data_IF_891305955262
#
_entry.id   IF_891305955262
#
_cell.length_a   1.000
_cell.length_b   1.000
_cell.length_c   1.000
_cell.angle_alpha   90.00
_cell.angle_beta   90.00
_cell.angle_gamma   90.00
#
_symmetry.space_group_name_H-M   'P 1'
#
loop_
_entity.id
_entity.type
_entity.pdbx_description
1 polymer ?
#
# COMPACT_ATOMS: atom_id res chain seq x y z
N UNK A 1 11.75 -9.04 11.88
CA UNK A 1 11.31 -7.66 11.16
C UNK A 1 11.20 -8.61 10.23
N UNK A 2 10.29 -8.54 9.25
CA UNK A 2 10.06 -8.82 7.70
C UNK A 2 10.54 -7.92 6.88
N UNK A 3 11.49 -7.90 6.14
CA UNK A 3 11.57 -6.57 4.73
C UNK A 3 10.47 -6.85 4.18
N UNK A 4 9.27 -5.98 3.88
CA UNK A 4 8.48 -5.76 3.17
C UNK A 4 9.36 -6.11 1.59
N UNK A 5 8.83 -7.34 1.38
CA UNK A 5 10.03 -7.92 -0.08
C UNK A 5 9.55 -6.86 -1.28
N UNK A 6 10.08 -6.37 -1.75
CA UNK A 6 9.78 -5.67 -3.53
C UNK A 6 8.84 -6.46 -3.93
N UNK A 7 7.46 -5.50 -4.35
CA UNK A 7 6.48 -6.16 -4.93
C UNK A 7 6.87 -6.44 -6.38
N UNK A 8 6.37 -7.38 -7.16
CA UNK A 8 6.93 -7.54 -8.41
C UNK A 8 5.58 -7.05 -9.32
N UNK A 9 5.35 -7.37 -10.36
CA UNK A 9 5.01 -6.82 -11.60
C UNK A 9 3.63 -7.79 -11.36
N UNK A 10 3.65 -8.90 -11.17
CA UNK A 10 2.63 -9.86 -10.84
C UNK A 10 1.52 -9.26 -9.75
N UNK A 11 2.38 -8.95 -8.70
CA UNK A 11 1.46 -8.71 -7.42
C UNK A 11 0.99 -7.30 -7.82
N UNK A 12 1.55 -6.07 -8.34
CA UNK A 12 1.20 -5.19 -8.71
C UNK A 12 0.12 -5.64 -9.61
N UNK A 13 0.14 -6.21 -10.63
CA UNK A 13 -0.84 -6.60 -11.50
C UNK A 13 -2.48 -7.13 -10.44
N UNK A 14 -2.09 -7.78 -9.70
CA UNK A 14 -3.47 -8.61 -9.08
C UNK A 14 -3.93 -7.52 -7.69
N UNK A 15 -3.09 -6.79 -7.49
CA UNK A 15 -3.38 -5.23 -6.67
C UNK A 15 -4.26 -4.51 -7.28
N UNK A 16 -3.79 -4.16 -8.21
CA UNK A 16 -4.57 -3.22 -9.74
C UNK A 16 -6.41 -4.20 -10.03
N UNK A 17 -6.54 -5.49 -10.08
CA UNK A 17 -7.23 -6.15 -10.36
C UNK A 17 -8.12 -6.34 -9.05
N UNK A 18 -7.73 -6.15 -7.96
CA UNK A 18 -8.75 -6.25 -6.97
C UNK A 18 -9.13 -4.44 -6.60
N UNK A 19 -8.60 -3.49 -6.98
CA UNK A 19 -9.30 -2.28 -7.11
C UNK A 19 -10.32 -2.14 -8.46
N UNK A 20 -10.00 -3.21 -8.91
CA UNK A 20 -10.40 -2.91 -10.15
C UNK A 20 -10.27 -1.54 -11.05
N UNK A 21 -8.70 -1.10 -11.15
CA UNK A 21 -8.26 -0.14 -11.56
C UNK A 21 -7.59 -0.66 -13.06
N UNK A 22 -7.79 -0.18 -14.25
CA UNK A 22 -7.48 -0.22 -15.68
C UNK A 22 -5.89 -0.29 -15.53
N UNK A 23 -4.91 -1.04 -15.61
CA UNK A 23 -3.62 -0.95 -15.59
C UNK A 23 -2.69 -1.34 -16.94
N UNK A 24 -2.26 -0.95 -17.85
CA UNK A 24 -1.44 -1.72 -18.72
C UNK A 24 -0.35 -2.20 -18.59
N UNK A 25 0.30 -3.47 -19.24
CA UNK A 25 1.16 -3.90 -19.16
C UNK A 25 2.44 -2.86 -19.04
N UNK A 26 2.30 -1.94 -19.80
CA UNK A 26 3.47 -1.12 -20.14
C UNK A 26 3.52 -0.34 -18.76
N UNK A 27 2.55 0.17 -18.54
CA UNK A 27 2.12 0.97 -16.77
C UNK A 27 2.91 0.10 -16.10
N UNK A 28 2.58 -1.45 -15.85
CA UNK A 28 3.08 -2.13 -14.92
C UNK A 28 4.67 -2.05 -14.44
N UNK A 29 5.26 -1.95 -15.13
CA UNK A 29 6.50 -1.80 -14.71
C UNK A 29 7.10 -0.45 -13.92
N UNK A 30 6.76 0.74 -14.67
CA UNK A 30 7.06 2.00 -13.67
C UNK A 30 6.06 2.08 -12.34
N UNK A 31 4.78 1.22 -12.43
CA UNK A 31 4.01 1.60 -10.99
C UNK A 31 4.79 0.80 -10.45
N UNK A 32 5.30 -0.50 -10.82
CA UNK A 32 5.85 -1.41 -9.87
C UNK A 32 7.17 -0.58 -9.27
N UNK A 33 7.72 -0.22 -10.02
CA UNK A 33 8.71 0.70 -9.66
C UNK A 33 8.63 1.80 -8.63
N UNK A 34 7.68 2.40 -9.00
CA UNK A 34 6.90 3.69 -7.84
C UNK A 34 6.36 3.55 -6.53
N UNK A 35 5.35 2.38 -6.74
CA UNK A 35 5.24 1.64 -5.20
C UNK A 35 6.59 1.04 -4.40
N UNK A 36 7.64 0.49 -4.71
CA UNK A 36 8.56 -0.23 -4.31
C UNK A 36 9.30 1.14 -3.92
N UNK A 37 9.44 2.35 -4.21
CA UNK A 37 10.20 3.38 -3.72
C UNK A 37 9.13 4.18 -2.75
N UNK A 38 7.50 3.85 -2.74
CA UNK A 38 7.00 4.24 -1.56
C UNK A 38 7.06 3.51 -0.33
N UNK A 39 7.15 2.57 -1.01
CA UNK A 39 7.36 1.33 0.31
C UNK A 39 8.78 1.49 1.40
N UNK A 40 9.72 1.66 0.19
CA UNK A 40 11.19 2.07 1.31
C UNK A 40 10.96 3.40 1.93
N UNK A 41 10.45 4.42 1.19
CA UNK A 41 9.85 5.98 2.15
C UNK A 41 9.65 5.25 3.41
N UNK A 42 8.08 4.23 3.60
CA UNK A 42 7.71 4.34 4.54
C UNK A 42 8.73 2.86 5.59
N UNK A 43 9.82 2.79 5.17
CA UNK A 43 10.56 2.03 6.22
C UNK A 43 10.62 2.34 7.38
N UNK A 44 10.79 3.81 8.13
CA UNK A 44 11.24 4.48 9.06
C UNK A 44 9.81 4.00 10.18
N UNK A 45 9.08 3.40 9.73
CA UNK A 45 7.51 3.51 10.50
C UNK A 45 7.66 2.06 10.83
N UNK A 46 8.53 1.08 10.69
CA UNK A 46 8.72 0.28 11.32
C UNK A 46 9.51 0.12 13.27
N UNK A 47 10.39 1.04 12.81
CA UNK A 47 10.96 1.10 14.15
C UNK A 47 9.89 2.02 15.28
N UNK A 48 8.83 2.52 15.14
CA UNK A 48 7.80 3.32 15.82
C UNK A 48 7.24 2.31 17.01
N UNK A 49 7.30 3.12 18.16
CA UNK A 49 7.20 2.06 19.64
C UNK A 49 5.50 1.33 20.21
N UNK A 50 4.71 0.78 18.94
CA UNK A 50 3.34 0.67 18.54
C UNK A 50 3.02 -0.46 20.00
N UNK A 51 3.84 -0.77 20.77
CA UNK A 51 3.63 -1.72 21.86
C UNK A 51 2.75 -1.71 22.95
N UNK A 52 2.94 0.13 23.04
CA UNK A 52 2.39 1.28 23.85
C UNK A 52 0.91 1.95 23.39
N UNK A 53 0.32 1.59 22.20
CA UNK A 53 -0.06 2.91 21.39
C UNK A 53 -1.53 1.71 20.99
N UNK A 54 -2.43 2.14 21.53
CA UNK A 54 -3.89 1.93 20.74
C UNK A 54 -4.04 2.23 19.64
N UNK A 55 -4.12 1.26 18.87
CA UNK A 55 -4.52 1.46 16.81
C UNK A 55 -5.88 2.61 16.71
N UNK A 56 -5.93 3.73 16.54
CA UNK A 56 -7.01 4.53 16.28
C UNK A 56 -7.98 3.90 15.16
N UNK A 57 -9.08 3.47 15.33
CA UNK A 57 -10.24 3.17 14.00
C UNK A 57 -10.12 4.47 12.90
N UNK A 58 -9.62 4.02 11.77
CA UNK A 58 -10.02 4.76 10.67
C UNK A 58 -11.64 5.27 11.10
N UNK A 59 -11.73 6.88 10.77
CA UNK A 59 -12.99 7.47 10.65
C UNK A 59 -13.82 6.58 9.72
N UNK A 60 -14.95 5.78 10.11
CA UNK A 60 -16.20 6.04 9.06
C UNK A 60 -16.23 6.84 7.93
N UNK A 61 -16.31 7.08 6.77
CA UNK A 61 -16.45 8.30 5.62
C UNK A 61 -17.94 8.58 6.58
N UNK A 62 -17.96 10.14 6.62
CA UNK A 62 -19.07 10.22 7.38
C UNK A 62 -19.94 10.64 6.13
N UNK A 63 -20.95 9.11 6.43
CA UNK A 63 -21.87 9.06 5.76
C UNK A 63 -23.41 10.27 5.82
N UNK A 64 -23.08 11.34 4.84
CA UNK A 64 -23.86 12.42 5.02
C UNK A 64 -25.50 12.06 5.60
N UNK A 65 -26.17 12.41 5.94
CA UNK A 65 -27.36 12.12 6.93
C UNK A 65 -28.39 12.54 6.02
N UNK A 66 -29.23 12.03 5.51
CA UNK A 66 -30.21 11.69 4.03
C UNK A 66 -31.44 12.66 4.91
#
# INVERSE_FOLDING_TARGET
MRAVSDLTTADVAALAAALGLPVTPDDLVEVTHRLNALVEALAPLADLPLETVEPTPALADEQPAS
#
